data_IF_705293326749
#
_entry.id   IF_705293326749
#
_cell.length_a   1.000
_cell.length_b   1.000
_cell.length_c   1.000
_cell.angle_alpha   90.00
_cell.angle_beta   90.00
_cell.angle_gamma   90.00
#
_symmetry.space_group_name_H-M   'P 1'
#
loop_
_entity.id
_entity.type
_entity.pdbx_description
1 polymer ?
#
# COMPACT_ATOMS: atom_id res chain seq x y z
N UNK A 1 -9.47 -35.95 -36.83
CA UNK A 1 -8.99 -34.21 -36.96
C UNK A 1 -10.50 -33.37 -36.84
N UNK A 2 -12.12 -33.78 -36.53
CA UNK A 2 -13.49 -33.68 -36.68
C UNK A 2 -13.87 -32.80 -35.72
N UNK A 3 -13.40 -32.91 -34.11
CA UNK A 3 -13.55 -32.39 -32.83
C UNK A 3 -13.00 -31.30 -32.67
N UNK A 4 -11.61 -30.40 -33.09
CA UNK A 4 -11.32 -29.03 -32.71
C UNK A 4 -12.27 -28.13 -33.74
N UNK A 5 -12.62 -28.76 -34.81
CA UNK A 5 -13.53 -27.49 -35.71
C UNK A 5 -14.65 -27.24 -35.28
N UNK A 6 -15.50 -27.92 -34.92
CA UNK A 6 -17.15 -28.09 -33.80
C UNK A 6 -16.73 -27.22 -33.13
N UNK A 7 -15.64 -27.09 -32.05
CA UNK A 7 -15.55 -26.39 -30.91
C UNK A 7 -15.06 -25.25 -30.90
N UNK A 8 -14.67 -24.76 -32.36
CA UNK A 8 -13.93 -23.84 -32.76
C UNK A 8 -15.17 -22.85 -33.27
N UNK A 9 -16.11 -23.23 -33.90
CA UNK A 9 -17.18 -22.94 -34.31
C UNK A 9 -18.22 -22.55 -33.18
N UNK A 10 -18.73 -23.18 -32.31
CA UNK A 10 -18.88 -23.12 -31.41
C UNK A 10 -19.13 -22.32 -30.71
N UNK A 11 -17.43 -21.64 -30.31
CA UNK A 11 -16.57 -20.52 -29.64
C UNK A 11 -17.26 -19.21 -30.13
N UNK A 12 -17.21 -18.82 -31.56
CA UNK A 12 -17.07 -17.97 -32.07
C UNK A 12 -18.76 -18.14 -32.74
N UNK A 13 -19.31 -18.83 -32.40
CA UNK A 13 -21.59 -18.48 -32.29
C UNK A 13 -21.48 -17.31 -31.02
N UNK A 14 -20.44 -18.54 -29.91
CA UNK A 14 -21.29 -17.81 -28.62
C UNK A 14 -20.68 -16.16 -28.09
N UNK A 15 -19.26 -15.83 -29.50
CA UNK A 15 -18.76 -15.26 -29.34
C UNK A 15 -19.16 -13.51 -29.94
N UNK A 16 -20.23 -13.99 -30.77
CA UNK A 16 -20.88 -13.33 -31.88
C UNK A 16 -22.56 -12.74 -30.94
N UNK A 17 -22.82 -14.02 -30.62
CA UNK A 17 -24.21 -13.73 -29.83
C UNK A 17 -23.89 -12.42 -28.39
N UNK A 18 -22.67 -12.85 -28.31
CA UNK A 18 -22.18 -11.82 -27.09
C UNK A 18 -21.90 -10.00 -27.53
N UNK A 19 -21.05 -9.79 -28.58
CA UNK A 19 -21.45 -9.26 -29.29
C UNK A 19 -22.45 -7.97 -29.76
N UNK A 20 -23.67 -8.92 -30.02
CA UNK A 20 -25.10 -8.63 -30.33
C UNK A 20 -25.95 -8.41 -29.11
N UNK A 21 -25.50 -9.34 -28.55
CA UNK A 21 -26.07 -8.38 -26.57
C UNK A 21 -25.07 -6.94 -26.31
N UNK A 22 -24.51 -6.84 -26.31
CA UNK A 22 -23.24 -5.61 -26.24
C UNK A 22 -24.35 -4.07 -27.87
N UNK A 23 -24.48 -4.62 -28.83
CA UNK A 23 -24.71 -3.58 -29.89
C UNK A 23 -26.11 -3.17 -29.41
N UNK A 24 -27.05 -4.67 -29.16
CA UNK A 24 -28.65 -3.95 -28.81
C UNK A 24 -28.91 -3.99 -26.90
N UNK A 25 -27.66 -3.84 -26.31
CA UNK A 25 -27.19 -2.95 -25.03
C UNK A 25 -27.06 -1.26 -25.10
N UNK A 26 -26.90 -0.93 -26.53
CA UNK A 26 -25.95 0.70 -26.70
C UNK A 26 -24.57 1.05 -26.67
N UNK A 27 -23.89 -0.48 -27.00
CA UNK A 27 -22.36 -0.12 -27.92
C UNK A 27 -22.53 0.71 -29.09
N UNK A 28 -21.90 1.59 -29.42
CA UNK A 28 -22.13 2.51 -30.42
C UNK A 28 -21.49 1.66 -31.32
N UNK A 29 -22.11 1.42 -33.14
CA UNK A 29 -21.34 0.96 -34.02
C UNK A 29 -20.28 1.42 -34.27
N UNK A 30 -19.72 2.26 -34.35
CA UNK A 30 -18.13 2.91 -34.35
C UNK A 30 -17.54 3.46 -33.47
N UNK A 31 -16.02 3.45 -33.36
CA UNK A 31 -15.64 4.34 -32.42
C UNK A 31 -15.66 5.45 -32.51
N UNK A 32 -15.93 6.30 -33.01
CA UNK A 32 -15.73 7.87 -33.01
C UNK A 32 -15.98 8.33 -31.63
N UNK A 33 -17.15 8.20 -31.01
CA UNK A 33 -17.12 9.03 -29.79
C UNK A 33 -16.23 8.52 -28.98
N UNK A 34 -15.42 7.31 -28.62
CA UNK A 34 -14.76 6.63 -27.82
C UNK A 34 -13.68 7.52 -27.61
N UNK A 35 -13.42 8.20 -26.07
CA UNK A 35 -12.34 8.73 -26.23
C UNK A 35 -11.01 8.04 -26.25
N UNK A 36 -10.04 8.49 -27.47
CA UNK A 36 -8.65 7.75 -28.04
C UNK A 36 -7.57 7.88 -26.58
N UNK A 37 -7.94 9.13 -25.62
CA UNK A 37 -6.96 9.32 -24.47
C UNK A 37 -6.85 8.31 -23.70
N UNK A 38 -5.81 8.00 -22.97
CA UNK A 38 -5.67 6.93 -22.01
C UNK A 38 -6.04 7.62 -20.70
N UNK A 39 -6.91 6.99 -19.97
CA UNK A 39 -7.85 6.88 -18.81
C UNK A 39 -6.50 6.50 -17.62
N UNK A 40 -6.20 7.88 -16.67
CA UNK A 40 -5.13 8.11 -15.93
C UNK A 40 -6.34 7.69 -14.49
N UNK A 41 -5.37 6.52 -13.57
CA UNK A 41 -5.66 6.50 -11.60
C UNK A 41 -5.81 8.19 -11.59
N UNK A 42 -6.39 8.56 -11.15
CA UNK A 42 -6.57 10.08 -9.74
C UNK A 42 -5.45 9.76 -8.74
N UNK A 43 -4.55 11.15 -9.11
CA UNK A 43 -3.45 11.01 -8.05
C UNK A 43 -3.97 11.77 -6.61
N UNK A 44 -3.40 11.22 -5.52
CA UNK A 44 -3.88 11.69 -4.19
C UNK A 44 -2.76 13.27 -4.17
N UNK A 45 -3.42 13.41 -3.12
CA UNK A 45 -3.55 15.32 -3.04
C UNK A 45 -1.90 15.51 -3.11
N UNK A 46 -1.23 14.61 -2.01
CA UNK A 46 0.05 14.55 -1.76
C UNK A 46 0.92 14.60 -3.01
N UNK A 47 0.71 13.53 -4.10
CA UNK A 47 1.29 13.60 -5.03
C UNK A 47 0.49 14.38 -6.02
N UNK A 48 -0.20 15.31 -6.49
CA UNK A 48 -0.95 15.99 -7.17
C UNK A 48 0.36 17.08 -6.98
N UNK A 49 0.12 17.62 -5.53
CA UNK A 49 1.31 18.95 -5.48
C UNK A 49 2.42 18.81 -5.87
N UNK A 50 3.07 17.84 -6.14
CA UNK A 50 4.23 17.15 -6.62
C UNK A 50 4.38 17.34 -8.03
N UNK A 51 3.33 16.92 -8.70
CA UNK A 51 3.25 16.84 -10.18
C UNK A 51 3.30 18.08 -10.55
N UNK A 52 2.21 18.76 -10.00
CA UNK A 52 1.49 20.47 -10.30
C UNK A 52 2.95 21.29 -10.38
N UNK A 53 4.21 21.70 -9.45
CA UNK A 53 4.78 21.74 -9.00
C UNK A 53 6.04 21.84 -9.80
N UNK A 54 6.62 20.20 -10.22
CA UNK A 54 7.61 19.90 -11.68
C UNK A 54 7.10 20.51 -12.85
N UNK A 55 5.63 20.87 -12.86
CA UNK A 55 5.21 20.87 -14.15
C UNK A 55 5.03 22.79 -14.42
N UNK A 56 4.91 23.59 -13.21
CA UNK A 56 4.96 24.88 -13.31
C UNK A 56 6.47 24.75 -13.07
N UNK A 57 7.36 24.22 -12.99
CA UNK A 57 8.55 24.65 -13.50
C UNK A 57 9.12 23.97 -14.70
N UNK A 58 8.66 23.06 -15.40
CA UNK A 58 8.44 22.63 -17.48
C UNK A 58 7.98 24.03 -17.52
N UNK A 59 7.05 24.53 -17.37
CA UNK A 59 6.22 25.81 -17.96
C UNK A 59 7.10 26.74 -18.07
N UNK A 60 7.69 27.23 -16.95
CA UNK A 60 9.03 28.14 -16.91
C UNK A 60 10.26 27.70 -17.68
N UNK A 61 10.62 26.46 -17.74
CA UNK A 61 11.85 26.53 -18.64
C UNK A 61 11.36 26.53 -20.04
N UNK A 62 10.12 26.15 -20.28
CA UNK A 62 9.59 25.86 -21.90
C UNK A 62 9.14 27.88 -22.66
N UNK A 63 9.17 28.26 -21.38
CA UNK A 63 9.50 29.97 -21.70
C UNK A 63 10.62 30.45 -22.06
N UNK A 64 11.63 29.82 -21.75
CA UNK A 64 12.80 30.36 -21.71
C UNK A 64 13.57 29.27 -23.09
N UNK A 65 13.24 28.07 -23.52
CA UNK A 65 13.23 27.44 -24.54
C UNK A 65 11.96 26.71 -25.29
N UNK A 66 11.53 27.24 -26.33
CA UNK A 66 10.11 27.14 -26.97
C UNK A 66 10.20 26.06 -27.98
N UNK A 67 11.44 25.85 -28.08
CA UNK A 67 11.39 24.57 -29.39
C UNK A 67 11.65 23.56 -28.39
N UNK A 68 11.95 23.68 -26.90
CA UNK A 68 12.16 21.75 -25.93
C UNK A 68 10.97 21.06 -26.17
N UNK A 69 11.19 19.78 -26.62
CA UNK A 69 10.41 18.80 -26.85
C UNK A 69 10.78 17.38 -25.34
N UNK A 70 10.41 17.07 -24.94
CA UNK A 70 10.62 16.02 -24.03
C UNK A 70 10.56 14.78 -24.24
N UNK A 71 9.90 14.45 -25.63
CA UNK A 71 10.06 13.46 -26.32
C UNK A 71 11.65 13.26 -26.92
N UNK A 72 12.10 14.63 -26.68
CA UNK A 72 13.57 14.27 -27.37
C UNK A 72 14.40 14.23 -26.25
N UNK A 73 15.61 13.47 -26.28
CA UNK A 73 16.32 13.22 -25.14
C UNK A 73 17.49 14.60 -25.09
N UNK A 74 17.17 15.16 -25.63
CA UNK A 74 18.52 16.24 -25.24
C UNK A 74 17.76 17.05 -24.58
N UNK A 75 16.60 17.19 -24.85
CA UNK A 75 15.64 18.35 -24.32
C UNK A 75 15.00 18.05 -23.27
N UNK A 76 14.70 16.39 -22.81
CA UNK A 76 14.58 16.00 -21.51
C UNK A 76 16.18 15.87 -20.55
N UNK A 77 17.19 15.38 -20.85
CA UNK A 77 18.74 15.89 -20.64
C UNK A 77 19.03 17.30 -20.28
N UNK A 78 18.75 18.51 -20.48
CA UNK A 78 18.55 19.70 -20.29
C UNK A 78 17.88 19.88 -19.79
N UNK A 79 16.68 19.88 -19.88
CA UNK A 79 15.46 19.62 -18.57
C UNK A 79 16.12 19.29 -16.75
N UNK A 80 16.71 17.89 -17.28
CA UNK A 80 17.25 17.44 -16.21
C UNK A 80 18.44 18.11 -15.16
N UNK A 81 19.27 18.60 -16.89
CA UNK A 81 20.03 19.22 -16.12
C UNK A 81 19.71 21.06 -15.41
N UNK A 82 18.36 21.54 -15.68
CA UNK A 82 17.85 22.27 -14.95
C UNK A 82 17.38 22.38 -13.41
N UNK A 83 16.85 20.93 -13.64
CA UNK A 83 16.11 20.80 -11.99
C UNK A 83 17.83 20.36 -11.87
N UNK A 84 18.77 20.07 -11.66
CA UNK A 84 19.59 19.26 -10.73
C UNK A 84 20.42 21.10 -10.37
N UNK A 85 20.79 21.94 -11.68
CA UNK A 85 21.22 23.28 -10.45
C UNK A 85 20.20 24.20 -9.98
N UNK A 86 18.98 23.47 -10.27
CA UNK A 86 17.72 24.48 -9.11
C UNK A 86 17.34 23.92 -8.14
N UNK A 87 17.79 22.38 -7.99
CA UNK A 87 17.27 21.52 -7.07
C UNK A 87 18.48 21.71 -5.55
N UNK A 88 17.98 22.21 -4.36
CA UNK A 88 19.08 21.53 -2.86
C UNK A 88 18.22 20.70 -2.22
N UNK A 89 19.07 19.80 -2.14
CA UNK A 89 18.34 18.32 -1.18
C UNK A 89 18.24 18.44 0.04
N UNK A 90 17.22 17.90 0.93
CA UNK A 90 17.60 18.22 2.28
C UNK A 90 18.53 17.44 3.20
N UNK A 91 19.15 16.62 2.60
CA UNK A 91 20.11 15.74 2.89
C UNK A 91 21.49 15.98 2.70
N UNK A 92 21.37 17.30 2.00
CA UNK A 92 22.60 17.85 1.08
C UNK A 92 22.11 19.76 0.55
N UNK A 93 22.18 20.16 2.12
CA UNK A 93 22.17 21.52 1.38
C UNK A 93 22.97 22.42 0.72
N UNK A 94 23.95 21.84 0.01
CA UNK A 94 24.37 23.12 -1.25
C UNK A 94 23.80 21.93 -2.70
N UNK A 95 24.01 20.81 -2.30
CA UNK A 95 22.96 20.33 -3.84
C UNK A 95 21.85 19.30 -4.11
N UNK A 96 21.87 19.26 -5.25
CA UNK A 96 20.53 17.84 -4.86
C UNK A 96 21.10 16.40 -4.88
N UNK A 97 20.25 15.70 -4.26
CA UNK A 97 20.58 14.16 -4.76
C UNK A 97 20.30 13.44 -5.96
N UNK A 98 21.26 13.11 -6.46
CA UNK A 98 20.92 11.38 -7.64
C UNK A 98 19.63 11.31 -7.94
N UNK A 99 18.83 10.47 -6.49
CA UNK A 99 17.60 10.37 -6.38
C UNK A 99 16.50 11.45 -6.10
N UNK A 100 16.61 12.65 -6.13
CA UNK A 100 15.55 13.48 -6.15
C UNK A 100 15.54 14.22 -7.35
N UNK A 101 16.63 14.10 -8.20
CA UNK A 101 16.71 14.51 -9.38
C UNK A 101 15.91 13.22 -10.46
N UNK A 102 16.10 12.07 -9.96
CA UNK A 102 15.14 11.20 -10.60
C UNK A 102 13.76 10.82 -10.66
N UNK A 103 13.53 11.47 -9.16
CA UNK A 103 11.81 11.77 -8.95
C UNK A 103 11.86 12.52 -10.11
N UNK A 104 11.90 13.64 -9.41
CA UNK A 104 11.63 15.01 -10.11
C UNK A 104 11.45 14.40 -11.45
N UNK A 105 12.17 14.20 -12.77
CA UNK A 105 12.41 13.89 -13.65
C UNK A 105 11.46 12.84 -13.93
N UNK A 106 11.04 11.73 -13.25
CA UNK A 106 9.99 10.83 -13.54
C UNK A 106 8.91 11.46 -13.35
N UNK A 107 8.62 11.97 -12.26
CA UNK A 107 7.25 13.10 -11.90
C UNK A 107 6.73 14.32 -12.58
N UNK A 108 7.89 14.72 -13.70
CA UNK A 108 7.52 15.69 -14.93
C UNK A 108 7.04 14.51 -16.02
N UNK A 109 7.79 13.44 -16.14
CA UNK A 109 7.51 12.88 -17.47
C UNK A 109 5.91 11.80 -17.28
N UNK A 110 5.55 11.78 -16.14
CA UNK A 110 4.12 10.91 -16.05
C UNK A 110 3.03 12.43 -16.10
N UNK A 111 3.46 13.97 -15.42
CA UNK A 111 2.41 14.44 -15.32
C UNK A 111 2.29 15.34 -16.91
N UNK A 112 3.60 15.10 -17.33
CA UNK A 112 3.38 15.86 -18.92
C UNK A 112 2.68 14.79 -19.71
N UNK A 113 2.27 13.47 -19.73
CA UNK A 113 1.56 12.74 -20.57
C UNK A 113 0.16 12.91 -19.77
N UNK A 114 0.16 13.08 -18.65
CA UNK A 114 -1.32 13.29 -18.03
C UNK A 114 -1.76 14.51 -18.80
N UNK A 115 -1.21 15.86 -19.20
CA UNK A 115 -1.67 17.12 -19.49
C UNK A 115 -1.85 16.91 -20.90
N UNK A 116 -0.58 15.98 -21.91
CA UNK A 116 -0.69 16.28 -23.24
C UNK A 116 -1.51 15.05 -23.76
N UNK A 117 -1.84 13.71 -23.13
CA UNK A 117 -2.14 12.36 -23.43
C UNK A 117 -1.23 11.86 -24.63
N UNK A 118 0.04 12.35 -24.69
CA UNK A 118 0.98 11.93 -25.42
C UNK A 118 1.77 10.93 -24.67
N UNK A 119 2.69 10.12 -25.03
CA UNK A 119 3.45 9.26 -24.51
C UNK A 119 5.30 9.69 -24.70
N UNK A 120 6.04 9.45 -23.88
CA UNK A 120 7.33 10.16 -23.79
C UNK A 120 7.90 8.77 -24.36
N UNK A 121 8.72 8.29 -25.63
CA UNK A 121 9.58 7.28 -26.21
C UNK A 121 9.91 6.72 -24.72
N UNK A 122 10.01 5.44 -24.74
CA UNK A 122 10.24 4.25 -23.81
C UNK A 122 11.82 4.43 -23.78
N UNK A 123 12.47 4.49 -24.99
CA UNK A 123 13.91 4.42 -24.97
C UNK A 123 14.56 5.82 -24.64
N UNK A 124 13.76 7.05 -24.41
CA UNK A 124 14.06 8.34 -24.50
C UNK A 124 14.27 8.37 -22.38
N UNK A 125 12.43 7.73 -21.82
CA UNK A 125 12.41 7.70 -20.79
C UNK A 125 13.21 6.83 -19.76
N UNK A 126 14.01 5.86 -20.27
CA UNK A 126 14.66 4.53 -19.74
C UNK A 126 16.22 4.93 -19.57
N UNK A 127 16.83 5.84 -20.82
CA UNK A 127 18.13 6.50 -20.90
C UNK A 127 18.34 7.65 -19.57
N UNK A 128 17.45 8.07 -18.74
CA UNK A 128 17.51 9.25 -18.02
C UNK A 128 17.97 8.76 -16.83
N UNK A 129 17.59 7.73 -16.23
CA UNK A 129 18.19 7.12 -15.40
C UNK A 129 19.60 6.59 -15.04
N UNK A 130 20.45 6.04 -15.99
CA UNK A 130 21.67 5.87 -16.40
C UNK A 130 22.38 7.71 -16.69
N UNK A 131 21.54 8.10 -17.33
CA UNK A 131 22.43 9.78 -17.49
C UNK A 131 22.29 10.65 -16.20
N UNK A 132 21.42 10.42 -15.23
CA UNK A 132 21.65 11.21 -14.18
C UNK A 132 22.42 10.37 -13.20
N UNK A 133 22.54 9.37 -13.11
CA UNK A 133 23.91 8.28 -12.22
C UNK A 133 24.87 8.82 -12.35
N UNK A 134 25.21 9.06 -14.15
CA UNK A 134 26.81 8.97 -14.74
C UNK A 134 26.93 10.10 -15.05
N UNK A 135 26.74 10.66 -16.10
CA UNK A 135 27.23 11.70 -17.29
C UNK A 135 26.43 12.95 -16.46
N UNK A 136 25.30 13.28 -15.62
CA UNK A 136 25.13 14.39 -15.18
C UNK A 136 25.79 14.57 -13.93
N UNK A 137 26.06 13.85 -13.41
CA UNK A 137 26.88 13.56 -12.04
C UNK A 137 28.20 14.53 -12.13
N UNK A 138 29.12 13.70 -13.36
CA UNK A 138 30.34 14.10 -14.24
C UNK A 138 30.22 15.58 -14.29
N UNK A 139 29.04 16.08 -15.05
CA UNK A 139 29.12 17.47 -15.15
C UNK A 139 28.28 18.70 -14.06
N UNK A 140 27.42 17.82 -13.06
CA UNK A 140 27.05 19.00 -12.06
C UNK A 140 27.26 17.90 -11.22
N UNK A 141 27.94 18.04 -9.61
CA UNK A 141 28.41 17.37 -8.78
C UNK A 141 27.54 17.00 -8.14
N UNK A 142 26.37 15.78 -7.97
CA UNK A 142 25.22 15.44 -7.20
C UNK A 142 25.18 14.88 -6.06
N UNK A 143 24.49 14.93 -4.97
CA UNK A 143 25.02 14.21 -4.06
C UNK A 143 24.42 12.99 -3.74
N UNK A 144 25.61 12.06 -3.18
CA UNK A 144 25.01 10.54 -3.68
C UNK A 144 24.50 9.89 -1.71
N UNK A 145 24.30 11.02 -0.86
CA UNK A 145 24.12 10.94 -0.19
C UNK A 145 22.59 10.10 -0.17
N UNK A 146 22.38 9.46 1.29
CA UNK A 146 21.22 8.70 1.56
C UNK A 146 20.84 8.81 2.46
N UNK A 147 19.70 8.74 3.27
CA UNK A 147 19.26 8.63 4.84
C UNK A 147 19.83 6.66 5.19
N UNK A 148 20.51 6.96 5.85
CA UNK A 148 20.31 5.79 6.93
C UNK A 148 19.14 5.02 7.24
N UNK A 149 19.07 4.04 6.66
CA UNK A 149 17.48 3.66 7.29
C UNK A 149 17.79 3.69 8.55
N UNK A 150 16.26 4.34 9.56
CA UNK A 150 16.66 4.41 10.86
C UNK A 150 15.66 3.10 11.00
N UNK A 151 16.01 2.12 11.84
CA UNK A 151 14.75 0.68 12.04
C UNK A 151 14.75 1.16 13.33
N UNK A 152 13.21 0.76 13.87
CA UNK A 152 12.85 0.60 15.39
C UNK A 152 13.69 -0.64 16.08
N UNK A 153 14.39 -0.38 17.12
CA UNK A 153 14.93 -1.16 18.29
C UNK A 153 14.61 -1.84 19.24
N UNK A 154 14.75 -2.53 19.48
CA UNK A 154 13.85 -3.25 20.68
C UNK A 154 13.98 -2.10 22.17
N UNK A 155 15.16 -1.15 21.90
CA UNK A 155 14.95 -0.32 22.88
C UNK A 155 13.92 1.01 22.61
N UNK A 156 13.92 1.41 21.53
CA UNK A 156 12.34 2.04 21.18
C UNK A 156 11.58 1.80 21.33
N UNK A 157 11.39 0.09 21.24
CA UNK A 157 10.05 -0.76 21.20
C UNK A 157 9.53 -0.64 22.93
N UNK A 158 10.57 -0.68 23.46
CA UNK A 158 10.63 -0.69 25.01
C UNK A 158 10.04 1.14 25.59
N UNK A 159 10.81 1.94 25.23
CA UNK A 159 10.60 3.31 25.23
C UNK A 159 9.59 3.83 24.73
N UNK A 160 8.98 3.07 23.67
CA UNK A 160 7.37 3.55 23.21
C UNK A 160 6.16 2.76 23.92
N UNK A 161 6.38 1.63 24.45
CA UNK A 161 5.77 1.06 25.47
C UNK A 161 5.91 1.11 26.71
N UNK A 162 6.41 2.34 27.22
CA UNK A 162 6.58 3.23 28.46
C UNK A 162 5.98 3.95 28.13
N UNK A 163 5.98 4.69 27.41
CA UNK A 163 5.61 5.92 27.23
C UNK A 163 3.64 5.63 26.63
N UNK A 164 3.68 4.44 26.26
CA UNK A 164 2.47 4.37 26.24
C UNK A 164 1.52 3.65 26.81
N UNK A 165 1.90 3.13 28.03
CA UNK A 165 1.48 2.40 28.98
C UNK A 165 1.58 2.47 30.49
N UNK A 166 2.91 3.36 31.14
CA UNK A 166 3.36 3.96 32.20
C UNK A 166 3.66 5.05 32.63
N UNK A 167 4.30 5.92 31.31
CA UNK A 167 4.35 7.30 31.48
C UNK A 167 4.07 8.28 29.98
N UNK A 168 2.53 7.90 30.12
CA UNK A 168 1.47 8.46 29.20
C UNK A 168 0.68 9.77 29.74
N UNK A 169 1.38 10.74 28.95
CA UNK A 169 0.29 12.07 29.06
C UNK A 169 -0.09 12.33 28.14
N UNK A 170 -0.11 12.02 27.38
CA UNK A 170 -1.87 11.44 26.51
C UNK A 170 -3.19 11.44 26.96
N UNK A 171 -4.38 12.39 26.27
CA UNK A 171 -5.62 12.24 26.88
C UNK A 171 -5.89 11.71 25.72
N UNK A 172 -6.86 10.22 26.02
CA UNK A 172 -6.98 9.49 24.74
C UNK A 172 -8.96 10.09 24.65
N UNK A 173 -9.24 10.22 23.34
CA UNK A 173 -10.69 10.27 23.09
C UNK A 173 -11.68 9.20 23.96
N UNK A 174 -10.45 8.20 23.99
CA UNK A 174 -11.42 6.70 24.11
C UNK A 174 -9.74 6.10 24.83
N UNK A 175 -9.95 5.45 25.99
CA UNK A 175 -9.17 4.29 25.61
C UNK A 175 -8.58 2.70 24.97
N UNK A 176 -9.65 3.01 24.07
CA UNK A 176 -9.33 1.87 22.54
C UNK A 176 -8.46 2.71 21.91
N UNK A 177 -8.32 3.62 21.52
CA UNK A 177 -7.15 4.84 21.05
C UNK A 177 -6.16 3.82 21.61
N UNK A 178 -5.73 4.18 22.73
CA UNK A 178 -4.61 3.71 23.20
C UNK A 178 -3.64 2.27 22.98
N UNK A 179 -5.11 1.40 22.80
CA UNK A 179 -4.92 -0.23 22.79
C UNK A 179 -5.23 -0.40 21.28
N UNK A 180 -5.57 0.81 20.23
CA UNK A 180 -5.50 0.63 18.97
C UNK A 180 -4.06 0.87 18.27
N UNK A 181 -3.02 2.05 19.05
CA UNK A 181 -1.84 2.34 18.71
C UNK A 181 -0.84 1.68 19.25
N UNK A 182 -1.40 0.60 20.68
CA UNK A 182 -0.16 -0.40 21.04
C UNK A 182 -0.26 -1.68 20.34
N UNK A 183 -1.56 -1.99 19.69
CA UNK A 183 -1.82 -3.17 18.80
C UNK A 183 -0.70 -2.71 17.46
N UNK A 184 -1.01 -1.76 16.70
CA UNK A 184 -0.56 -1.37 15.48
C UNK A 184 1.24 -1.29 15.37
N UNK A 185 1.47 -0.57 16.22
CA UNK A 185 3.56 -0.50 17.00
C UNK A 185 3.11 -2.64 17.00
N UNK A 186 2.49 -2.96 17.17
CA UNK A 186 3.00 -4.23 17.67
C UNK A 186 2.94 -5.47 15.95
N UNK A 187 1.69 -5.48 15.67
CA UNK A 187 1.65 -5.57 14.18
C UNK A 187 2.71 -5.54 13.47
N UNK A 188 3.04 -3.93 13.14
CA UNK A 188 4.38 -3.39 12.61
C UNK A 188 5.36 -4.11 12.49
N UNK A 189 5.85 -4.73 13.89
CA UNK A 189 7.36 -5.15 14.35
C UNK A 189 6.96 -6.59 14.13
N UNK A 190 5.91 -7.29 14.17
CA UNK A 190 5.74 -8.82 13.95
C UNK A 190 5.02 -8.99 12.54
N UNK A 191 5.27 -8.31 11.65
CA UNK A 191 4.39 -8.59 10.12
C UNK A 191 5.72 -7.55 9.50
N UNK A 192 5.65 -7.72 8.42
CA UNK A 192 6.15 -6.97 7.23
C UNK A 192 5.16 -6.09 6.98
N UNK A 193 3.96 -5.90 7.07
CA UNK A 193 3.18 -5.69 6.26
C UNK A 193 2.83 -4.30 6.53
N UNK A 194 2.61 -3.48 5.38
CA UNK A 194 2.99 -1.78 5.60
C UNK A 194 1.62 -1.24 6.54
N UNK A 195 1.97 0.05 7.40
CA UNK A 195 1.05 0.35 8.70
C UNK A 195 -0.30 0.51 7.58
N UNK A 196 -0.49 1.21 6.47
CA UNK A 196 -1.46 1.47 5.35
C UNK A 196 -2.14 0.22 5.24
N UNK A 197 -1.66 -1.09 5.21
CA UNK A 197 -2.36 -1.82 4.86
C UNK A 197 -2.90 -2.87 6.03
N UNK A 198 -2.10 -2.46 7.40
CA UNK A 198 -2.84 -2.60 8.75
C UNK A 198 -3.98 -1.85 8.58
N UNK A 199 -4.43 -0.52 9.01
CA UNK A 199 -5.17 -0.07 8.87
C UNK A 199 -6.30 -0.15 8.03
N UNK A 200 -6.00 -0.50 7.34
CA UNK A 200 -7.44 -0.26 6.16
C UNK A 200 -8.14 -1.95 5.70
N UNK A 201 -7.50 -2.88 6.59
CA UNK A 201 -7.92 -4.39 6.65
C UNK A 201 -9.28 -4.30 7.30
N UNK A 202 -10.12 -5.13 6.94
CA UNK A 202 -11.67 -5.30 7.55
C UNK A 202 -11.72 -6.56 7.53
N UNK A 203 -12.21 -7.35 8.96
CA UNK A 203 -12.30 -8.50 9.05
C UNK A 203 -12.32 -9.24 7.94
N UNK A 204 -13.41 -9.42 7.61
CA UNK A 204 -12.98 -10.77 6.38
C UNK A 204 -11.83 -10.73 5.56
N UNK A 205 -10.78 -9.35 5.84
CA UNK A 205 -9.18 -9.57 5.32
C UNK A 205 -8.56 -10.82 5.95
N UNK A 206 -8.67 -10.87 7.42
CA UNK A 206 -8.33 -11.93 8.33
C UNK A 206 -9.02 -12.81 8.37
N UNK A 207 -7.74 -13.73 8.95
CA UNK A 207 -8.21 -15.36 9.15
C UNK A 207 -7.89 -15.61 10.82
N UNK A 208 -8.54 -15.76 11.76
CA UNK A 208 -8.13 -15.80 12.90
C UNK A 208 -8.48 -17.89 13.08
N UNK A 209 -7.27 -18.31 13.44
CA UNK A 209 -7.59 -19.63 13.60
C UNK A 209 -7.01 -21.06 14.76
N UNK A 210 -7.55 -21.56 15.04
CA UNK A 210 -7.26 -22.51 16.27
C UNK A 210 -6.14 -23.45 15.24
N UNK A 211 -5.13 -23.97 15.52
CA UNK A 211 -4.11 -25.00 15.20
C UNK A 211 -3.65 -25.84 16.38
N UNK A 212 -3.09 -26.82 16.60
CA UNK A 212 -2.40 -27.83 16.98
C UNK A 212 -0.88 -27.44 17.16
N UNK A 213 0.20 -27.27 17.91
CA UNK A 213 1.15 -27.45 17.68
C UNK A 213 1.72 -27.63 19.16
N UNK A 214 2.89 -28.64 19.05
CA UNK A 214 3.62 -29.45 20.13
C UNK A 214 2.68 -30.20 21.33
N UNK A 215 1.19 -30.45 20.57
CA UNK A 215 0.01 -31.50 21.38
C UNK A 215 -1.02 -30.48 22.16
N UNK A 216 -0.41 -28.78 22.10
CA UNK A 216 -1.44 -27.84 22.88
C UNK A 216 -1.99 -27.07 22.07
N UNK A 217 -3.16 -26.44 21.89
CA UNK A 217 -4.14 -25.28 20.83
C UNK A 217 -2.94 -24.14 20.50
N UNK A 218 -3.00 -23.46 19.63
CA UNK A 218 -2.57 -22.03 19.64
C UNK A 218 -3.49 -21.50 18.47
N UNK A 219 -3.29 -20.36 19.00
CA UNK A 219 -4.54 -18.93 18.13
C UNK A 219 -3.21 -18.76 17.67
N UNK A 220 -3.49 -18.89 15.24
CA UNK A 220 -2.80 -18.53 14.81
C UNK A 220 -3.67 -17.07 13.85
N UNK A 221 -3.04 -15.68 13.72
CA UNK A 221 -3.87 -15.23 12.95
C UNK A 221 -2.82 -14.63 11.46
N UNK A 222 -3.85 -14.65 10.51
CA UNK A 222 -3.04 -14.60 9.12
C UNK A 222 -3.82 -12.95 8.57
N UNK A 223 -3.23 -12.01 7.95
CA UNK A 223 -3.60 -11.43 6.89
C UNK A 223 -3.86 -11.77 5.41
N UNK A 224 -4.84 -11.69 4.92
CA UNK A 224 -5.43 -12.44 3.46
C UNK A 224 -4.55 -10.96 2.82
N UNK A 225 -3.49 -10.79 2.11
CA UNK A 225 -2.82 -10.27 0.94
C UNK A 225 -3.39 -10.17 -0.28
N UNK A 226 -4.32 -9.61 -0.23
CA UNK A 226 -4.95 -9.32 -1.57
C UNK A 226 -5.22 -8.08 -1.63
N UNK A 227 -4.43 -6.95 -1.18
CA UNK A 227 -4.04 -6.09 -1.33
C UNK A 227 -2.06 -5.87 -1.03
N UNK A 228 -1.50 -6.08 -1.16
CA UNK A 228 -0.24 -6.29 -1.53
C UNK A 228 0.52 -5.54 -2.44
N UNK A 229 1.20 -3.93 -1.98
CA UNK A 229 1.36 -3.40 -3.12
C UNK A 229 2.52 -3.92 -4.26
N UNK A 230 2.08 -4.48 -5.64
CA UNK A 230 3.19 -4.46 -6.03
C UNK A 230 2.89 -6.34 -6.28
N UNK A 231 2.17 -6.94 -5.68
CA UNK A 231 2.52 -8.42 -5.44
C UNK A 231 0.90 -8.69 -5.03
N UNK A 232 -0.18 -8.32 -5.57
CA UNK A 232 -1.49 -8.55 -5.13
C UNK A 232 -1.91 -9.75 -5.86
N UNK A 233 -1.29 -9.70 -7.23
CA UNK A 233 -1.32 -10.96 -8.20
C UNK A 233 -0.22 -12.17 -7.58
N UNK A 234 0.92 -11.64 -7.28
CA UNK A 234 1.75 -12.97 -6.92
C UNK A 234 1.62 -13.86 -5.73
N UNK A 235 1.43 -14.97 -6.51
CA UNK A 235 1.25 -16.57 -5.62
C UNK A 235 2.39 -16.77 -4.47
N UNK A 236 3.12 -16.03 -4.36
CA UNK A 236 4.77 -16.08 -3.80
C UNK A 236 4.94 -14.93 -2.22
N UNK A 237 3.68 -14.23 -2.69
CA UNK A 237 3.23 -13.12 -1.73
C UNK A 237 3.49 -13.56 -0.10
N UNK A 238 4.22 -12.74 0.45
CA UNK A 238 4.91 -13.07 1.76
C UNK A 238 3.46 -13.56 3.04
N UNK A 239 3.57 -14.36 3.44
CA UNK A 239 3.05 -14.77 4.86
C UNK A 239 3.67 -14.14 5.85
N UNK A 240 2.92 -13.60 6.81
CA UNK A 240 3.34 -13.11 7.72
C UNK A 240 2.42 -13.36 9.18
N UNK A 241 2.32 -14.64 9.58
CA UNK A 241 1.22 -15.18 10.53
C UNK A 241 1.43 -14.68 12.06
N UNK A 242 0.81 -13.80 12.96
CA UNK A 242 0.64 -13.80 13.94
C UNK A 242 0.39 -14.48 14.85
N UNK A 243 1.40 -15.55 16.00
CA UNK A 243 1.45 -16.52 16.26
C UNK A 243 1.42 -15.64 18.14
N UNK A 244 0.36 -16.89 18.67
CA UNK A 244 0.26 -16.91 20.20
C UNK A 244 1.44 -17.52 20.65
N UNK A 245 1.88 -18.31 20.74
CA UNK A 245 3.49 -18.78 21.12
C UNK A 245 4.28 -18.63 20.13
N UNK A 246 5.37 -17.43 20.51
CA UNK A 246 7.16 -17.78 20.40
C UNK A 246 7.74 -18.12 21.27
N UNK A 247 8.97 -18.26 20.70
CA UNK A 247 10.17 -19.07 21.43
C UNK A 247 11.17 -18.03 21.05
N UNK A 248 11.93 -17.45 22.29
CA UNK A 248 11.12 -17.31 23.52
C UNK A 248 9.88 -16.68 24.05
N UNK A 249 9.18 -17.02 24.57
CA UNK A 249 7.97 -16.25 25.43
C UNK A 249 8.14 -14.90 25.34
N UNK A 250 7.52 -13.71 24.81
CA UNK A 250 7.78 -12.34 25.03
C UNK A 250 6.78 -11.73 26.11
N UNK A 251 7.17 -10.89 26.79
CA UNK A 251 6.62 -10.46 27.63
C UNK A 251 5.16 -10.16 27.08
N UNK A 252 4.34 -10.23 28.01
CA UNK A 252 2.92 -10.12 28.12
C UNK A 252 2.56 -8.99 27.09
N UNK A 253 3.09 -7.86 27.75
CA UNK A 253 2.85 -6.60 26.65
C UNK A 253 3.31 -6.36 25.35
N UNK A 254 4.03 -7.31 25.13
CA UNK A 254 4.65 -7.45 23.38
C UNK A 254 4.10 -8.70 22.71
N UNK A 255 2.92 -9.37 23.45
CA UNK A 255 2.51 -10.20 22.54
C UNK A 255 1.07 -9.86 21.63
N UNK A 256 1.02 -9.76 20.58
CA UNK A 256 0.27 -8.86 19.62
C UNK A 256 -1.03 -9.42 19.58
N UNK A 257 -1.24 -10.66 19.75
CA UNK A 257 -2.45 -11.28 19.45
C UNK A 257 -3.39 -11.27 20.47
N UNK A 258 -2.77 -11.08 22.03
CA UNK A 258 -3.57 -10.86 22.94
C UNK A 258 -4.18 -8.87 23.00
N UNK A 259 -3.66 -7.92 21.83
CA UNK A 259 -3.87 -6.95 22.30
C UNK A 259 -5.17 -6.99 20.69
N UNK A 260 -4.82 -7.88 19.69
CA UNK A 260 -5.70 -8.01 18.68
C UNK A 260 -7.53 -8.83 19.34
N UNK A 261 -7.23 -9.55 20.25
CA UNK A 261 -8.19 -10.69 20.65
C UNK A 261 -9.08 -9.92 21.29
N UNK A 262 -8.44 -8.49 21.98
CA UNK A 262 -9.02 -7.56 22.86
C UNK A 262 -10.08 -6.82 22.26
N UNK A 263 -9.36 -6.36 20.92
CA UNK A 263 -10.23 -5.41 20.13
C UNK A 263 -11.25 -6.04 19.14
N UNK A 264 -10.97 -7.73 18.91
CA UNK A 264 -12.15 -8.09 18.41
C UNK A 264 -12.92 -8.63 19.20
N UNK A 265 -12.70 -8.76 21.04
CA UNK A 265 -13.96 -9.39 21.56
C UNK A 265 -14.60 -7.94 22.09
N UNK A 266 -14.15 -7.05 21.91
CA UNK A 266 -15.13 -5.35 22.07
C UNK A 266 -16.07 -5.29 21.36
N UNK A 267 -15.31 -5.58 20.20
CA UNK A 267 -16.29 -4.76 18.96
C UNK A 267 -17.14 -6.54 18.41
N UNK A 268 -17.61 -7.22 19.64
CA UNK A 268 -18.01 -8.57 19.38
C UNK A 268 -17.82 -9.06 17.65
N UNK A 269 -16.87 -9.09 17.37
CA UNK A 269 -16.20 -9.62 15.60
C UNK A 269 -16.39 -10.57 15.11
N UNK A 270 -16.52 -11.51 16.10
CA UNK A 270 -16.33 -13.24 16.20
C UNK A 270 -18.17 -13.41 16.45
N UNK A 271 -18.84 -14.32 15.23
CA UNK A 271 -19.75 -15.10 15.30
C UNK A 271 -19.77 -15.82 16.79
N UNK A 272 -19.11 -16.82 16.80
CA UNK A 272 -19.44 -17.69 18.25
C UNK A 272 -19.05 -17.23 19.60
N UNK A 273 -17.75 -16.57 19.27
CA UNK A 273 -16.44 -16.79 20.52
C UNK A 273 -17.17 -14.88 20.98
N UNK A 274 -17.80 -14.64 22.46
CA UNK A 274 -18.46 -13.66 23.22
C UNK A 274 -17.56 -12.82 24.04
N UNK A 275 -16.54 -13.65 24.91
CA UNK A 275 -16.01 -13.57 25.38
C UNK A 275 -14.82 -14.12 25.68
N UNK A 276 -13.67 -13.83 26.61
CA UNK A 276 -12.16 -14.08 26.55
C UNK A 276 -11.80 -15.60 26.72
N UNK A 277 -12.57 -15.63 27.45
CA UNK A 277 -13.01 -16.99 28.05
C UNK A 277 -13.44 -18.37 27.05
N UNK A 278 -14.59 -17.69 26.19
CA UNK A 278 -15.03 -18.32 24.88
C UNK A 278 -13.81 -18.92 23.78
N UNK A 279 -13.32 -17.72 23.59
CA UNK A 279 -11.79 -17.82 22.79
C UNK A 279 -10.39 -18.85 23.56
N UNK A 280 -10.30 -18.64 24.61
CA UNK A 280 -9.33 -19.64 25.01
C UNK A 280 -9.67 -20.98 25.51
N UNK A 281 -11.21 -21.08 25.69
CA UNK A 281 -11.43 -22.52 25.66
C UNK A 281 -11.56 -23.44 24.47
N UNK A 282 -11.56 -22.30 23.27
CA UNK A 282 -12.19 -22.70 21.62
C UNK A 282 -11.17 -23.96 21.33
N UNK A 283 -10.86 -25.16 20.83
CA UNK A 283 -10.13 -26.57 20.69
C UNK A 283 -10.67 -26.41 19.41
N UNK A 284 -9.17 -26.75 18.42
CA UNK A 284 -9.80 -27.25 17.50
C UNK A 284 -9.42 -28.95 17.28
N UNK A 285 -10.24 -29.75 16.43
CA UNK A 285 -10.21 -31.53 16.00
C UNK A 285 -7.98 -31.18 15.89
N UNK A 286 -7.75 -32.51 16.95
CA UNK A 286 -6.29 -33.18 17.18
C UNK A 286 -5.92 -33.27 15.13
N UNK A 287 -4.68 -32.34 15.12
CA UNK A 287 -4.54 -32.69 13.76
C UNK A 287 -5.05 -31.80 12.60
N UNK A 288 -6.19 -31.03 13.25
CA UNK A 288 -6.50 -29.64 12.22
C UNK A 288 -6.79 -28.37 12.72
N UNK A 289 -6.85 -27.53 11.70
CA UNK A 289 -6.98 -26.16 12.17
C UNK A 289 -8.57 -26.16 12.33
N UNK A 290 -9.23 -24.68 13.10
CA UNK A 290 -10.44 -24.66 13.13
C UNK A 290 -10.51 -22.92 12.34
N UNK A 291 -11.50 -22.12 12.11
CA UNK A 291 -11.28 -21.20 11.59
C UNK A 291 -12.26 -20.46 12.55
N UNK A 292 -12.11 -19.19 13.58
CA UNK A 292 -12.90 -18.67 13.95
C UNK A 292 -14.07 -17.70 13.33
N UNK A 293 -15.03 -17.59 12.74
CA UNK A 293 -16.39 -17.19 12.08
C UNK A 293 -16.10 -15.67 12.45
N UNK A 294 -15.89 -15.04 12.03
CA UNK A 294 -16.54 -13.70 12.22
C UNK A 294 -17.57 -13.60 11.73
N UNK A 295 -18.38 -12.36 12.54
CA UNK A 295 -19.81 -11.94 12.67
C UNK A 295 -20.22 -11.41 11.02
N UNK A 296 -21.04 -11.89 10.24
CA UNK A 296 -22.01 -10.82 8.89
C UNK A 296 -21.79 -9.66 9.40
N UNK A 297 -22.25 -8.62 10.70
CA UNK A 297 -21.61 -8.11 10.67
C UNK A 297 -20.74 -6.89 10.55
N UNK A 298 -19.75 -7.88 11.02
CA UNK A 298 -18.22 -7.28 11.17
C UNK A 298 -17.35 -7.05 9.80
N UNK A 299 -17.98 -8.45 8.92
CA UNK A 299 -17.39 -8.71 7.39
C UNK A 299 -16.54 -7.81 7.31
N UNK A 300 -17.24 -6.46 6.55
CA UNK A 300 -16.75 -5.39 5.99
C UNK A 300 -16.31 -4.14 6.40
N UNK A 301 -16.62 -4.28 7.91
CA UNK A 301 -16.32 -3.27 8.94
C UNK A 301 -14.55 -3.08 9.10
N UNK A 302 -13.79 -2.18 9.27
CA UNK A 302 -12.48 -1.57 9.55
C UNK A 302 -12.02 -2.29 10.57
N UNK A 303 -10.98 -3.09 10.82
CA UNK A 303 -10.65 -3.50 12.26
C UNK A 303 -9.50 -2.40 12.96
N UNK A 304 -9.59 -1.14 12.31
CA UNK A 304 -8.64 -0.03 13.26
C UNK A 304 -9.69 0.82 12.61
N UNK A 305 -11.23 1.24 13.52
CA UNK A 305 -11.97 2.04 13.28
C UNK A 305 -10.98 3.51 13.49
N UNK A 306 -11.63 4.53 12.48
CA UNK A 306 -11.53 5.68 13.33
C UNK A 306 -12.64 6.25 14.75
N UNK A 307 -12.29 6.55 15.28
CA UNK A 307 -12.54 6.78 16.71
C UNK A 307 -12.97 8.54 17.28
N UNK A 308 -14.02 8.58 17.25
CA UNK A 308 -14.54 10.29 17.82
C UNK A 308 -14.65 10.25 19.00
N UNK A 309 -15.21 11.39 19.73
CA UNK A 309 -15.97 11.72 21.16
C UNK A 309 -17.66 10.61 21.00
N UNK A 310 -18.15 10.48 19.90
CA UNK A 310 -19.24 9.48 20.21
C UNK A 310 -19.01 8.47 19.84
N UNK A 311 -17.60 7.74 19.59
CA UNK A 311 -17.04 5.87 19.43
C UNK A 311 -16.67 5.96 18.44
N UNK A 312 -17.04 4.59 18.09
CA UNK A 312 -15.86 3.96 16.65
C UNK A 312 -17.12 4.78 15.35
N UNK A 313 -16.07 4.99 14.24
CA UNK A 313 -17.07 5.18 12.65
C UNK A 313 -16.72 4.06 11.91
N UNK A 314 -17.39 4.14 11.22
CA UNK A 314 -17.34 3.00 10.04
C UNK A 314 -16.07 3.32 8.88
N UNK A 315 -15.21 4.38 9.29
CA UNK A 315 -14.29 4.97 8.94
C UNK A 315 -12.92 3.97 9.11
N UNK A 316 -12.23 3.63 8.19
CA UNK A 316 -10.91 2.92 8.73
C UNK A 316 -9.94 3.91 9.03
N UNK A 317 -8.91 4.08 9.65
CA UNK A 317 -7.76 4.56 10.63
C UNK A 317 -6.56 5.18 9.72
N UNK A 318 -6.22 6.32 9.49
CA UNK A 318 -5.26 6.65 8.85
C UNK A 318 -4.23 6.42 9.16
N UNK A 319 -2.94 6.32 8.62
CA UNK A 319 -1.47 5.90 9.06
C UNK A 319 -0.72 7.14 9.73
N UNK A 320 -1.53 8.32 9.60
CA UNK A 320 -1.03 9.30 10.34
C UNK A 320 -1.95 9.92 11.64
N UNK A 321 -3.15 9.00 11.72
CA UNK A 321 -3.95 9.32 13.28
C UNK A 321 -3.31 8.44 14.46
#
# INVERSE_FOLDING_TARGET
MSSKSADEERRRSKADKQLEVALHSGLPEDSSGIDSNPVYRKLAPTSEAKYASVFEFWKAYKRKYPEANPCEIVWLKHFAQAIARSTISKLDEQKATVQLVRVKVRSFTSQWQRETHQSIPKHVRKAMAPYIEKDLCSLIPLSNTQKAPTFLTIQNYGEMEELLWKKDYHNYVHEGCRVDKSTLLKVHCYSSARLQEICNAKYEDLLCMIAWKDEEPEIKLEFKREQCKGMADDPKKPKHPIYERLDPAPPLFANALLFLLSIFISRRAFKKYRTLEDVLAARAPKGKYQIMEWADNALGSPVFSEMTVDGLTEKAKTASS
#
